data_IF_868149456467
#
_entry.id   IF_868149456467
#
_cell.length_a   1.000
_cell.length_b   1.000
_cell.length_c   1.000
_cell.angle_alpha   90.00
_cell.angle_beta   90.00
_cell.angle_gamma   90.00
#
_symmetry.space_group_name_H-M   'P 1'
#
loop_
_entity.id
_entity.type
_entity.pdbx_description
1 polymer ?
#
# COMPACT_ATOMS: atom_id res chain seq x y z
N UNK A 1 4.37 -23.96 69.49
CA UNK A 1 4.21 -25.45 69.19
C UNK A 1 4.52 -25.28 67.74
N UNK A 2 5.66 -25.91 66.98
CA UNK A 2 6.25 -26.81 67.54
C UNK A 2 5.43 -28.19 67.12
N UNK A 3 6.24 -29.27 65.47
CA UNK A 3 7.63 -29.14 65.83
C UNK A 3 7.88 -29.58 63.96
N UNK A 4 8.87 -29.71 63.80
CA UNK A 4 9.59 -30.71 62.86
C UNK A 4 9.51 -31.89 62.49
N UNK A 5 10.01 -32.41 61.37
CA UNK A 5 9.74 -33.96 60.95
C UNK A 5 9.90 -34.50 59.57
N UNK A 6 11.28 -34.31 59.16
CA UNK A 6 11.76 -34.54 57.65
C UNK A 6 11.45 -36.09 57.19
N UNK A 7 11.28 -36.36 56.07
CA UNK A 7 12.66 -37.54 55.47
C UNK A 7 11.79 -38.03 53.85
N UNK A 8 12.86 -37.84 53.11
CA UNK A 8 13.59 -38.53 52.34
C UNK A 8 12.05 -39.45 50.68
N UNK A 9 12.71 -38.71 49.70
CA UNK A 9 13.15 -38.32 48.79
C UNK A 9 13.76 -40.06 47.82
N UNK A 10 12.89 -40.42 47.27
CA UNK A 10 13.49 -41.25 45.94
C UNK A 10 12.88 -41.08 44.37
N UNK A 11 13.51 -40.21 43.64
CA UNK A 11 13.72 -40.53 42.51
C UNK A 11 12.61 -40.59 41.08
N UNK A 12 12.09 -39.91 40.87
CA UNK A 12 12.21 -40.11 39.07
C UNK A 12 12.67 -39.20 38.14
N UNK A 13 13.37 -39.27 36.77
CA UNK A 13 13.97 -38.19 36.04
C UNK A 13 13.24 -37.42 35.12
N UNK A 14 13.07 -36.16 34.94
CA UNK A 14 13.02 -35.73 34.17
C UNK A 14 13.60 -35.07 32.71
N UNK A 15 12.58 -35.70 32.12
CA UNK A 15 12.90 -35.84 30.11
C UNK A 15 13.78 -34.52 30.09
N UNK A 16 14.73 -34.04 29.02
CA UNK A 16 15.68 -33.05 29.11
C UNK A 16 15.12 -33.11 27.22
N UNK A 17 14.42 -31.83 26.86
CA UNK A 17 14.32 -30.98 25.39
C UNK A 17 14.98 -31.60 24.44
N UNK A 18 14.62 -32.13 23.41
CA UNK A 18 15.38 -32.82 21.99
C UNK A 18 15.79 -31.47 21.22
N UNK A 19 16.30 -30.32 21.37
CA UNK A 19 16.81 -29.21 21.03
C UNK A 19 18.27 -29.30 21.33
N UNK A 20 18.95 -29.36 21.98
CA UNK A 20 20.14 -29.62 23.05
C UNK A 20 20.87 -30.73 22.19
N UNK A 21 20.47 -31.89 21.50
CA UNK A 21 21.07 -32.58 20.90
C UNK A 21 21.38 -32.82 19.51
N UNK A 22 20.85 -31.44 18.92
CA UNK A 22 20.89 -31.86 17.19
C UNK A 22 22.28 -30.39 16.99
N UNK A 23 22.67 -29.25 17.72
CA UNK A 23 23.62 -28.37 17.58
C UNK A 23 24.93 -28.64 18.28
N UNK A 24 24.73 -30.10 19.08
CA UNK A 24 26.64 -31.05 19.36
C UNK A 24 26.75 -31.86 18.44
N UNK A 25 25.59 -32.42 16.98
CA UNK A 25 26.10 -33.06 16.27
C UNK A 25 26.89 -32.68 14.78
N UNK A 26 26.19 -30.99 14.70
CA UNK A 26 26.36 -30.24 13.60
C UNK A 26 27.95 -29.71 14.28
N UNK A 27 28.17 -29.29 15.39
CA UNK A 27 29.68 -28.64 15.55
C UNK A 27 30.75 -30.04 15.35
N UNK A 28 30.57 -31.25 15.53
CA UNK A 28 31.67 -32.20 15.32
C UNK A 28 31.83 -32.81 13.61
N UNK A 29 30.66 -32.59 12.92
CA UNK A 29 30.98 -32.56 11.40
C UNK A 29 31.50 -31.60 10.65
N UNK A 30 31.93 -30.18 11.26
CA UNK A 30 32.68 -29.42 10.68
C UNK A 30 34.03 -29.21 11.32
N UNK A 31 34.39 -29.93 11.81
CA UNK A 31 35.36 -30.27 12.80
C UNK A 31 36.59 -31.38 11.79
N UNK A 32 35.68 -32.59 11.42
CA UNK A 32 36.26 -33.41 10.64
C UNK A 32 36.47 -33.38 9.33
N UNK A 33 35.97 -32.43 8.74
CA UNK A 33 35.99 -32.16 7.34
C UNK A 33 37.00 -31.07 7.25
N UNK A 34 37.25 -30.43 7.82
CA UNK A 34 38.41 -29.54 7.83
C UNK A 34 40.03 -30.10 8.02
N UNK A 35 39.94 -31.32 8.94
CA UNK A 35 41.18 -32.35 9.11
C UNK A 35 41.84 -33.15 7.75
N UNK A 36 40.27 -33.70 7.27
CA UNK A 36 40.70 -34.33 6.06
C UNK A 36 41.13 -33.67 4.70
N UNK A 37 40.93 -32.04 4.32
CA UNK A 37 41.71 -31.56 3.03
C UNK A 37 43.32 -30.88 3.91
N UNK A 38 43.63 -31.07 5.13
CA UNK A 38 44.84 -30.16 5.06
C UNK A 38 45.84 -31.77 5.07
N UNK A 39 45.44 -32.85 5.23
CA UNK A 39 46.39 -34.08 4.94
C UNK A 39 47.12 -34.54 3.91
N UNK A 40 46.10 -34.00 2.88
CA UNK A 40 46.62 -34.48 1.47
C UNK A 40 47.21 -33.95 0.80
N UNK A 41 48.03 -32.86 1.39
CA UNK A 41 49.18 -32.06 0.77
C UNK A 41 50.97 -31.90 1.03
N UNK A 42 50.77 -33.14 2.14
CA UNK A 42 52.12 -33.50 1.51
C UNK A 42 52.46 -35.31 1.72
N UNK A 43 52.81 -35.23 0.66
CA UNK A 43 53.62 -36.54 0.18
C UNK A 43 54.33 -36.15 -0.97
N UNK A 44 55.85 -36.08 -1.19
CA UNK A 44 56.71 -36.19 -2.20
C UNK A 44 56.51 -37.83 -2.74
N UNK A 45 56.83 -37.56 -4.09
CA UNK A 45 57.29 -38.59 -4.79
C UNK A 45 58.62 -38.85 -4.87
N UNK A 46 59.62 -39.70 -4.69
CA UNK A 46 61.15 -39.90 -5.34
C UNK A 46 60.55 -40.70 -6.92
N UNK A 47 61.86 -39.77 -7.72
CA UNK A 47 62.09 -40.11 -8.95
C UNK A 47 63.09 -41.74 -8.86
N UNK A 48 62.48 -42.69 -10.13
CA UNK A 48 63.69 -43.15 -10.87
C UNK A 48 63.18 -43.19 -12.20
N UNK A 49 63.90 -42.85 -13.05
CA UNK A 49 64.34 -43.06 -14.49
C UNK A 49 63.48 -43.90 -15.82
N UNK A 50 63.61 -42.89 -16.68
CA UNK A 50 64.05 -43.15 -17.86
C UNK A 50 62.85 -42.99 -19.09
N UNK A 51 63.61 -42.03 -19.91
CA UNK A 51 63.16 -42.22 -21.44
C UNK A 51 62.40 -40.80 -22.08
N UNK A 52 63.56 -40.23 -22.65
CA UNK A 52 63.45 -39.58 -24.47
C UNK A 52 62.04 -38.86 -24.21
N UNK A 53 62.30 -37.79 -24.61
CA UNK A 53 62.16 -36.54 -25.79
C UNK A 53 62.57 -35.33 -25.61
N UNK A 54 63.05 -34.54 -25.71
CA UNK A 54 62.91 -33.11 -25.42
C UNK A 54 61.66 -32.44 -26.12
N UNK A 55 60.59 -31.68 -25.61
CA UNK A 55 60.48 -30.30 -26.34
C UNK A 55 60.56 -29.19 -24.75
N UNK A 56 62.11 -28.64 -25.42
CA UNK A 56 61.80 -27.78 -24.81
C UNK A 56 61.21 -26.06 -25.08
N UNK A 57 59.68 -26.07 -24.85
CA UNK A 57 59.14 -24.81 -25.27
C UNK A 57 59.38 -24.03 -24.07
N UNK A 58 60.55 -22.89 -24.96
CA UNK A 58 60.75 -21.60 -24.73
C UNK A 58 59.78 -20.61 -23.67
N UNK A 59 59.87 -20.76 -22.02
CA UNK A 59 59.00 -19.50 -21.14
C UNK A 59 60.77 -19.28 -20.89
N UNK A 60 61.30 -18.68 -21.80
CA UNK A 60 62.40 -17.59 -21.68
C UNK A 60 61.97 -16.01 -22.52
N UNK A 61 61.72 -15.40 -21.74
CA UNK A 61 61.58 -14.11 -22.03
C UNK A 61 60.15 -13.29 -21.72
N UNK A 62 59.24 -13.21 -20.80
CA UNK A 62 58.40 -12.30 -20.47
C UNK A 62 57.97 -11.72 -19.38
N UNK A 63 58.75 -12.68 -18.17
CA UNK A 63 57.85 -12.97 -16.71
C UNK A 63 58.18 -12.38 -15.60
N UNK A 64 58.37 -10.85 -15.94
CA UNK A 64 58.25 -9.61 -14.88
C UNK A 64 57.39 -8.14 -15.30
N UNK A 65 56.89 -8.19 -16.53
CA UNK A 65 56.12 -7.01 -17.08
C UNK A 65 55.12 -7.21 -17.00
N UNK A 66 54.20 -9.09 -17.06
CA UNK A 66 52.83 -8.80 -17.42
C UNK A 66 52.03 -9.02 -16.34
N UNK A 67 52.87 -9.39 -15.50
CA UNK A 67 52.52 -9.61 -13.50
C UNK A 67 51.77 -8.00 -13.55
N UNK A 68 53.04 -6.86 -13.41
CA UNK A 68 52.47 -6.08 -12.99
C UNK A 68 51.23 -5.39 -13.92
N UNK A 69 51.00 -5.35 -15.07
CA UNK A 69 50.06 -5.18 -16.15
C UNK A 69 48.78 -5.33 -15.55
N UNK A 70 48.58 -6.53 -15.24
CA UNK A 70 47.46 -7.87 -14.65
C UNK A 70 47.17 -7.01 -13.07
N UNK A 71 48.29 -6.95 -12.37
CA UNK A 71 47.67 -6.36 -11.25
C UNK A 71 47.20 -4.48 -11.22
N UNK A 72 47.85 -3.57 -12.35
CA UNK A 72 47.24 -3.18 -12.71
C UNK A 72 45.94 -2.67 -13.05
N UNK A 73 45.78 -3.95 -13.67
CA UNK A 73 44.16 -3.67 -14.65
C UNK A 73 43.60 -4.29 -13.47
N UNK A 74 43.12 -5.26 -12.91
CA UNK A 74 42.88 -5.82 -11.50
C UNK A 74 42.44 -4.65 -10.68
N UNK A 75 43.15 -4.10 -10.67
CA UNK A 75 43.21 -2.69 -9.40
C UNK A 75 42.40 -1.46 -10.01
N UNK A 76 42.91 -1.45 -11.32
CA UNK A 76 41.73 -0.19 -12.09
C UNK A 76 40.68 -1.16 -11.93
N UNK A 77 40.01 -1.94 -12.33
CA UNK A 77 39.01 -2.11 -12.44
C UNK A 77 38.29 -2.37 -11.40
N UNK A 78 38.86 -2.72 -10.22
CA UNK A 78 38.57 -2.63 -8.81
C UNK A 78 38.05 -1.02 -8.37
N UNK A 79 39.13 -0.22 -8.23
CA UNK A 79 39.18 1.09 -8.36
C UNK A 79 38.12 2.05 -9.37
N UNK A 80 37.70 1.45 -10.45
CA UNK A 80 36.80 2.37 -11.31
C UNK A 80 35.26 1.39 -10.72
N UNK A 81 34.72 0.60 -10.14
CA UNK A 81 33.93 -0.52 -9.57
C UNK A 81 33.66 0.49 -8.16
N UNK A 82 34.65 0.58 -7.39
CA UNK A 82 34.69 1.22 -5.98
C UNK A 82 34.00 2.75 -6.72
N UNK A 83 35.23 3.16 -7.59
CA UNK A 83 34.42 4.51 -7.75
C UNK A 83 32.50 5.04 -8.18
N UNK A 84 32.72 3.87 -9.20
CA UNK A 84 31.06 3.72 -9.38
C UNK A 84 30.23 3.66 -8.61
N UNK A 85 30.34 2.72 -7.42
CA UNK A 85 29.80 2.23 -6.09
C UNK A 85 29.71 4.03 -5.02
N UNK A 86 31.02 4.33 -4.62
CA UNK A 86 31.13 5.75 -4.02
C UNK A 86 30.94 6.68 -3.93
N UNK A 87 30.47 6.84 -5.81
CA UNK A 87 30.28 7.87 -5.71
C UNK A 87 28.52 8.34 -6.14
N UNK A 88 28.55 9.46 -4.85
CA UNK A 88 26.76 9.57 -4.23
C UNK A 88 26.82 10.40 -5.59
N UNK A 89 25.32 10.29 -6.13
CA UNK A 89 25.22 11.11 -7.18
C UNK A 89 24.97 12.45 -6.57
N UNK A 90 25.04 14.07 -7.36
CA UNK A 90 25.65 14.97 -7.03
C UNK A 90 23.82 15.63 -6.83
N UNK A 91 23.53 16.36 -5.27
CA UNK A 91 22.03 16.99 -4.86
C UNK A 91 22.04 17.77 -5.59
N UNK A 92 20.89 18.21 -6.65
CA UNK A 92 20.42 19.26 -7.16
C UNK A 92 19.40 19.67 -6.83
N UNK A 93 18.83 20.65 -7.17
CA UNK A 93 17.47 21.74 -6.67
C UNK A 93 16.51 21.22 -7.91
N UNK A 94 14.82 21.38 -7.60
CA UNK A 94 14.07 20.90 -8.18
C UNK A 94 13.87 21.54 -9.78
N UNK A 95 14.38 23.20 -9.54
CA UNK A 95 14.43 24.02 -10.72
C UNK A 95 15.21 23.46 -11.62
N UNK A 96 16.43 22.92 -11.37
CA UNK A 96 17.71 22.73 -11.67
C UNK A 96 17.66 21.18 -12.74
N UNK A 97 16.81 20.61 -12.82
CA UNK A 97 16.39 19.25 -12.87
C UNK A 97 16.73 19.38 -14.69
N UNK A 98 15.77 20.68 -15.49
CA UNK A 98 15.96 20.65 -16.50
C UNK A 98 17.45 20.82 -17.73
N UNK A 99 18.41 21.05 -16.70
CA UNK A 99 19.98 21.21 -16.47
C UNK A 99 20.68 20.23 -16.99
N UNK A 100 20.12 19.00 -16.44
CA UNK A 100 21.05 17.75 -16.10
C UNK A 100 19.80 16.15 -17.01
N UNK A 101 19.69 16.68 -18.07
CA UNK A 101 19.03 15.51 -18.87
C UNK A 101 20.25 14.56 -19.17
N UNK A 102 19.25 13.41 -19.05
CA UNK A 102 19.97 11.72 -19.06
C UNK A 102 21.40 11.77 -18.21
N UNK A 103 21.29 12.41 -16.81
CA UNK A 103 21.98 12.51 -16.00
C UNK A 103 21.66 11.71 -14.84
N UNK A 104 22.34 10.81 -13.87
CA UNK A 104 21.46 10.48 -12.45
C UNK A 104 21.97 11.69 -11.59
N UNK A 105 20.76 11.78 -11.00
CA UNK A 105 20.90 12.89 -10.17
C UNK A 105 20.03 12.52 -8.05
N UNK A 106 20.47 13.53 -7.43
CA UNK A 106 19.66 13.43 -6.30
C UNK A 106 19.02 14.59 -5.70
N UNK A 107 17.66 14.38 -5.58
CA UNK A 107 16.94 15.52 -5.04
C UNK A 107 16.22 15.61 -3.81
N UNK A 108 15.49 16.58 -3.49
CA UNK A 108 15.52 15.98 -1.75
C UNK A 108 14.30 16.98 -1.94
N UNK A 109 12.96 16.75 -1.31
CA UNK A 109 11.58 17.07 -1.07
C UNK A 109 10.89 17.03 0.16
N UNK A 110 9.43 17.69 0.08
CA UNK A 110 8.97 16.79 0.80
C UNK A 110 7.94 16.38 0.01
N UNK A 111 7.63 14.77 0.55
CA UNK A 111 6.40 14.41 -0.39
C UNK A 111 4.99 14.40 -0.33
N UNK A 112 4.24 15.46 -1.53
CA UNK A 112 2.77 15.89 -1.30
C UNK A 112 1.88 15.25 -2.21
N UNK A 113 2.32 13.91 -2.90
CA UNK A 113 1.28 12.97 -3.17
C UNK A 113 2.05 11.74 -3.80
N UNK A 114 1.37 10.83 -3.81
CA UNK A 114 2.18 9.44 -4.86
C UNK A 114 0.26 8.69 -5.25
N UNK A 115 0.73 7.86 -6.31
CA UNK A 115 -0.07 7.44 -7.04
C UNK A 115 0.52 5.82 -7.76
N UNK A 116 0.47 4.87 -7.11
CA UNK A 116 0.50 3.65 -7.84
C UNK A 116 -0.31 3.20 -8.83
N UNK A 117 0.10 2.39 -9.73
CA UNK A 117 -0.04 1.88 -11.32
C UNK A 117 -1.13 2.92 -11.89
N UNK A 118 -0.45 4.39 -12.31
CA UNK A 118 -1.96 5.61 -12.11
C UNK A 118 -2.37 5.41 -13.74
N UNK A 119 -2.20 4.59 -14.83
CA UNK A 119 -2.35 3.89 -15.69
C UNK A 119 -3.11 2.41 -16.19
N UNK A 120 -3.17 1.94 -14.77
CA UNK A 120 -4.01 0.50 -14.68
C UNK A 120 -3.37 0.07 -15.38
N UNK A 121 -1.81 -0.10 -15.79
CA UNK A 121 -1.01 -1.21 -17.01
C UNK A 121 -0.95 -1.80 -16.48
N UNK A 122 -0.68 -2.51 -14.83
CA UNK A 122 -0.23 -3.55 -14.21
C UNK A 122 1.20 -3.44 -14.02
N UNK A 123 2.07 -2.15 -14.26
CA UNK A 123 3.37 -2.11 -13.89
C UNK A 123 3.70 -2.09 -12.68
N UNK A 124 4.65 -2.29 -11.91
CA UNK A 124 5.24 -1.86 -10.80
C UNK A 124 5.60 -0.49 -10.82
N UNK A 125 5.22 0.04 -10.80
CA UNK A 125 5.25 1.80 -10.72
C UNK A 125 4.85 2.44 -9.94
N UNK A 126 5.55 3.70 -9.16
CA UNK A 126 5.06 4.58 -8.09
C UNK A 126 5.40 5.90 -8.68
N UNK A 127 4.07 6.93 -9.24
CA UNK A 127 4.67 8.26 -9.50
C UNK A 127 4.09 8.75 -8.30
N UNK A 128 5.57 9.52 -7.91
CA UNK A 128 5.37 10.48 -6.39
C UNK A 128 6.05 11.69 -6.88
N UNK A 129 4.93 12.44 -6.14
CA UNK A 129 5.46 14.10 -6.09
C UNK A 129 6.26 14.46 -5.34
N UNK A 130 7.27 15.62 -5.44
CA UNK A 130 8.33 16.25 -4.70
C UNK A 130 7.70 17.27 -4.35
N UNK A 131 8.34 18.52 -3.28
CA UNK A 131 8.03 19.39 -3.80
C UNK A 131 8.80 20.01 -2.76
N UNK A 132 10.21 21.18 -3.31
CA UNK A 132 10.64 21.61 -2.58
C UNK A 132 10.77 23.01 -2.50
N UNK A 133 11.23 24.35 -2.19
CA UNK A 133 10.88 25.67 -2.39
C UNK A 133 11.27 26.40 -3.80
N UNK A 134 11.64 25.51 -4.78
CA UNK A 134 12.30 25.93 -6.17
C UNK A 134 10.87 25.60 -7.13
N UNK A 135 10.48 24.28 -6.73
CA UNK A 135 9.22 24.09 -7.54
C UNK A 135 8.86 22.53 -6.99
N UNK A 136 8.22 21.75 -7.80
CA UNK A 136 7.62 20.71 -7.79
C UNK A 136 8.27 19.65 -9.33
N UNK A 137 8.50 18.52 -8.64
CA UNK A 137 9.17 17.31 -9.15
C UNK A 137 8.14 16.03 -9.21
N UNK A 138 7.91 15.10 -10.42
CA UNK A 138 7.55 13.89 -10.43
C UNK A 138 8.97 12.85 -10.61
N UNK A 139 8.58 12.07 -9.64
CA UNK A 139 9.70 10.65 -9.33
C UNK A 139 8.63 9.16 -9.73
N UNK A 140 9.11 8.58 -10.60
CA UNK A 140 8.61 7.41 -11.21
C UNK A 140 9.53 6.27 -10.57
N UNK A 141 9.19 5.88 -9.52
CA UNK A 141 9.85 4.64 -9.32
C UNK A 141 9.37 3.36 -9.29
N UNK A 142 10.04 2.68 -10.28
CA UNK A 142 9.97 1.37 -10.06
C UNK A 142 10.67 0.10 -9.29
N UNK A 143 9.63 -1.24 -9.18
CA UNK A 143 9.82 -1.97 -7.88
C UNK A 143 10.13 -1.01 -6.69
N UNK A 144 8.93 -0.62 -5.89
CA UNK A 144 9.00 0.07 -5.10
C UNK A 144 8.95 0.26 -3.62
N UNK A 145 9.24 0.29 -2.58
CA UNK A 145 9.20 -0.28 -1.43
C UNK A 145 8.32 0.34 -0.58
N UNK A 146 8.04 0.33 0.60
CA UNK A 146 6.95 1.02 1.76
C UNK A 146 8.15 2.56 1.43
N UNK A 147 6.21 3.67 1.98
CA UNK A 147 6.88 5.05 1.97
C UNK A 147 6.31 5.87 3.53
N UNK A 148 7.39 6.93 3.50
CA UNK A 148 6.52 7.25 5.05
C UNK A 148 5.50 8.19 4.41
N UNK A 149 4.94 8.62 5.69
CA UNK A 149 3.52 9.16 5.85
C UNK A 149 3.78 10.58 4.57
N UNK A 150 2.53 10.84 4.02
CA UNK A 150 2.96 12.23 3.35
C UNK A 150 3.10 13.40 3.97
N UNK A 151 3.76 14.61 3.58
CA UNK A 151 4.48 15.73 4.38
C UNK A 151 6.00 15.08 4.69
N UNK A 152 6.71 13.89 4.66
CA UNK A 152 7.79 13.78 5.06
C UNK A 152 8.78 14.45 4.13
N UNK A 153 10.03 14.37 4.70
CA UNK A 153 11.36 15.13 3.56
C UNK A 153 11.76 13.98 3.33
N UNK A 154 11.54 13.28 1.81
CA UNK A 154 12.57 12.54 0.88
C UNK A 154 13.65 12.72 0.00
N UNK A 155 15.03 11.75 -0.02
CA UNK A 155 15.25 12.09 -1.59
C UNK A 155 15.36 10.93 -2.22
N UNK A 156 15.21 11.19 -3.39
CA UNK A 156 14.86 10.04 -4.58
C UNK A 156 16.30 10.36 -5.04
N UNK A 157 16.93 9.60 -6.16
CA UNK A 157 18.17 8.81 -6.55
C UNK A 157 17.57 8.31 -7.70
N UNK A 158 17.99 9.38 -9.00
CA UNK A 158 17.37 8.12 -10.25
C UNK A 158 17.85 9.39 -11.64
N UNK A 159 17.67 8.64 -13.10
CA UNK A 159 18.15 9.34 -14.30
C UNK A 159 17.05 10.49 -14.56
N UNK A 160 17.75 11.77 -14.79
CA UNK A 160 16.36 12.67 -15.26
C UNK A 160 15.95 12.36 -16.95
N UNK A 161 14.59 11.88 -17.10
CA UNK A 161 14.15 11.77 -18.32
C UNK A 161 13.47 13.44 -18.95
N UNK A 162 13.32 13.39 -20.21
CA UNK A 162 12.60 14.22 -20.81
C UNK A 162 11.35 13.45 -21.89
N UNK A 163 10.73 13.97 -21.82
CA UNK A 163 9.53 13.79 -22.98
C UNK A 163 8.71 14.58 -23.24
N UNK A 164 8.43 15.02 -24.17
CA UNK A 164 7.58 16.53 -24.50
C UNK A 164 7.29 17.50 -24.20
N UNK A 165 8.98 17.87 -23.49
CA UNK A 165 9.25 19.21 -22.45
C UNK A 165 8.77 18.72 -20.97
N UNK A 166 8.03 17.74 -20.81
CA UNK A 166 8.06 17.52 -19.11
C UNK A 166 9.38 16.41 -18.97
N UNK A 167 9.65 17.07 -17.90
CA UNK A 167 11.22 16.22 -16.86
C UNK A 167 10.53 15.23 -15.89
N UNK A 168 11.00 14.29 -15.38
CA UNK A 168 10.91 13.24 -14.36
C UNK A 168 12.18 12.79 -13.83
N UNK A 169 12.18 12.37 -12.90
CA UNK A 169 13.08 11.58 -11.88
C UNK A 169 12.85 10.05 -12.79
N UNK A 170 13.72 8.88 -12.88
CA UNK A 170 13.06 7.44 -13.07
C UNK A 170 14.11 6.67 -12.34
N UNK A 171 13.53 6.31 -10.95
CA UNK A 171 13.85 6.04 -9.73
C UNK A 171 13.58 4.17 -10.14
N UNK A 172 14.75 3.32 -10.15
CA UNK A 172 14.75 2.21 -9.70
C UNK A 172 15.34 0.80 -8.40
N UNK A 173 14.13 0.24 -8.19
CA UNK A 173 14.62 -0.52 -7.07
C UNK A 173 14.66 0.08 -5.47
N UNK A 174 14.49 -0.78 -4.38
CA UNK A 174 13.82 -0.51 -3.19
C UNK A 174 14.90 1.06 -2.76
N UNK A 175 15.77 0.70 -3.01
CA UNK A 175 17.29 1.67 -2.40
C UNK A 175 17.50 3.28 -3.25
N UNK A 176 16.40 3.61 -4.22
CA UNK A 176 16.50 4.92 -5.18
C UNK A 176 15.52 5.54 -4.18
N UNK A 177 14.97 5.57 -3.52
CA UNK A 177 14.39 6.51 -2.33
C UNK A 177 14.82 6.31 -0.77
N UNK A 178 14.98 7.27 -0.22
CA UNK A 178 15.72 7.50 0.86
C UNK A 178 15.16 8.60 2.03
N UNK A 179 15.14 8.28 3.40
CA UNK A 179 14.49 9.41 4.73
C UNK A 179 14.96 8.91 5.87
N UNK A 180 15.31 10.16 6.15
CA UNK A 180 15.95 9.70 7.68
C UNK A 180 14.81 9.79 8.90
N UNK A 181 14.77 9.03 10.10
CA UNK A 181 13.84 8.87 11.00
C UNK A 181 13.34 10.26 11.83
N UNK A 182 13.94 11.32 11.74
CA UNK A 182 13.76 12.73 11.68
C UNK A 182 12.92 13.22 10.67
N UNK A 183 13.05 13.17 9.70
CA UNK A 183 12.58 13.14 8.19
C UNK A 183 10.83 12.95 8.19
N UNK A 184 10.57 11.82 8.91
CA UNK A 184 9.10 11.46 8.93
C UNK A 184 7.88 12.14 9.12
N UNK A 185 7.27 12.94 8.77
CA UNK A 185 6.08 13.73 9.29
C UNK A 185 5.66 13.23 10.43
N UNK A 186 5.25 13.61 11.70
CA UNK A 186 4.53 13.76 12.29
C UNK A 186 2.89 14.36 12.72
N UNK A 187 2.24 13.48 12.40
CA UNK A 187 0.99 14.19 12.06
C UNK A 187 0.22 14.91 14.07
N UNK A 188 -0.12 15.92 13.87
CA UNK A 188 -0.87 16.83 14.91
C UNK A 188 -2.28 16.34 14.82
N UNK A 189 -3.14 15.93 15.59
CA UNK A 189 -4.89 15.70 15.81
C UNK A 189 -5.67 16.79 16.05
N UNK A 190 -5.93 17.19 15.06
CA UNK A 190 -6.47 18.90 15.00
C UNK A 190 -8.08 18.76 14.37
N UNK A 191 -9.26 19.02 15.76
CA UNK A 191 -10.39 18.34 15.58
C UNK A 191 -10.93 19.42 14.05
N UNK A 192 -11.84 18.92 13.57
CA UNK A 192 -12.33 20.09 12.14
C UNK A 192 -12.95 21.25 12.39
N UNK A 193 -13.48 21.72 13.92
CA UNK A 193 -13.95 22.84 13.93
C UNK A 193 -13.20 24.13 14.26
N UNK A 194 -11.81 23.48 14.88
CA UNK A 194 -11.07 24.59 14.90
C UNK A 194 -10.07 25.05 13.59
N UNK A 195 -9.72 23.91 12.66
CA UNK A 195 -9.70 24.20 11.14
C UNK A 195 -10.52 25.09 10.63
N UNK A 196 -12.19 24.91 10.87
CA UNK A 196 -13.03 25.53 10.29
C UNK A 196 -13.32 26.91 10.51
N UNK A 197 -12.41 27.59 11.99
CA UNK A 197 -12.34 28.82 12.48
C UNK A 197 -11.11 29.59 11.21
N UNK A 198 -10.09 28.32 11.87
CA UNK A 198 -8.66 29.57 11.23
C UNK A 198 -8.01 28.08 10.71
N UNK A 199 -8.30 27.78 9.31
CA UNK A 199 -6.88 26.96 8.55
C UNK A 199 -5.77 27.56 8.28
N UNK A 200 -5.27 28.76 8.67
CA UNK A 200 -3.71 29.47 8.21
C UNK A 200 -2.61 28.68 8.90
N UNK A 201 -3.12 28.41 10.31
CA UNK A 201 -1.80 27.84 10.68
C UNK A 201 -1.91 26.42 10.60
N UNK A 202 -1.90 25.50 9.89
CA UNK A 202 -2.28 24.21 9.47
C UNK A 202 -1.97 23.96 7.97
N UNK A 203 -1.36 25.30 7.05
CA UNK A 203 -1.15 25.45 5.73
C UNK A 203 0.09 24.26 5.44
N UNK A 204 -0.39 23.67 4.60
CA UNK A 204 1.60 22.40 4.56
C UNK A 204 1.62 21.60 5.46
N UNK A 205 1.06 21.58 6.41
CA UNK A 205 1.64 21.11 7.81
C UNK A 205 0.74 19.55 7.63
N UNK A 206 1.28 18.33 7.85
CA UNK A 206 0.62 17.36 7.83
C UNK A 206 -0.26 17.22 9.16
N UNK A 207 -1.66 17.02 9.45
CA UNK A 207 -2.33 16.86 10.38
C UNK A 207 -3.42 15.60 10.36
N UNK A 208 -3.76 15.24 11.49
CA UNK A 208 -4.71 14.08 11.11
C UNK A 208 -5.90 14.58 11.66
N UNK A 209 -7.04 13.99 11.26
CA UNK A 209 -8.42 15.01 11.31
C UNK A 209 -9.49 13.73 11.11
N UNK A 210 -10.48 13.49 12.83
CA UNK A 210 -11.56 12.39 12.81
C UNK A 210 -12.85 13.36 12.44
N UNK A 211 -13.57 12.53 11.92
CA UNK A 211 -15.12 12.72 11.48
C UNK A 211 -15.64 11.60 10.50
N UNK A 212 -16.82 11.91 10.02
CA UNK A 212 -17.10 10.65 9.32
C UNK A 212 -16.86 11.42 7.53
N UNK A 213 -17.21 9.71 7.14
CA UNK A 213 -17.03 10.31 5.58
C UNK A 213 -17.99 10.46 4.70
N UNK A 214 -18.91 11.43 3.58
CA UNK A 214 -19.90 11.57 3.02
C UNK A 214 -19.80 11.06 2.24
N UNK A 215 -18.66 10.65 1.37
CA UNK A 215 -19.09 9.35 0.64
C UNK A 215 -18.45 8.14 0.69
N UNK A 216 -19.04 6.74 -0.56
CA UNK A 216 -18.22 5.48 -0.14
C UNK A 216 -17.08 5.99 -1.63
N UNK A 217 -15.97 5.36 -0.84
CA UNK A 217 -14.63 5.01 -1.68
C UNK A 217 -14.39 3.60 -2.09
N UNK A 218 -14.01 3.51 -3.84
CA UNK A 218 -14.15 2.42 -4.01
C UNK A 218 -12.47 2.03 -3.75
N UNK A 219 -12.18 0.60 -3.47
CA UNK A 219 -10.70 -0.05 -2.89
C UNK A 219 -9.41 0.73 -3.81
N UNK A 220 -10.23 0.33 -5.34
CA UNK A 220 -9.15 0.56 -6.68
C UNK A 220 -8.86 2.18 -7.33
N UNK A 221 -10.23 3.21 -6.98
CA UNK A 221 -10.22 4.28 -7.08
C UNK A 221 -9.06 4.85 -6.61
N UNK A 222 -8.42 5.78 -8.05
CA UNK A 222 -7.32 6.99 -7.51
C UNK A 222 -7.86 8.25 -7.92
N UNK A 223 -7.55 9.42 -7.59
CA UNK A 223 -7.62 10.85 -7.20
C UNK A 223 -9.41 11.31 -7.47
N UNK A 224 -9.39 10.10 -6.22
CA UNK A 224 -11.06 11.00 -5.59
C UNK A 224 -11.33 11.73 -5.08
N UNK A 225 -12.77 12.26 -4.90
CA UNK A 225 -13.00 13.54 -3.66
C UNK A 225 -13.95 12.78 -2.79
N UNK A 226 -14.09 13.31 -1.90
CA UNK A 226 -14.92 13.12 -0.45
C UNK A 226 -15.16 13.95 0.71
N UNK A 227 -15.79 13.99 1.44
CA UNK A 227 -16.05 15.05 2.48
C UNK A 227 -15.67 14.39 3.63
N UNK A 228 -15.11 15.21 4.75
CA UNK A 228 -15.02 14.69 6.01
C UNK A 228 -15.81 15.60 6.90
N UNK A 229 -17.06 15.26 7.90
CA UNK A 229 -17.66 15.58 8.70
C UNK A 229 -18.02 15.73 10.14
N UNK A 230 -17.98 16.81 10.67
CA UNK A 230 -18.05 16.51 12.16
C UNK A 230 -19.63 16.05 12.48
N UNK A 231 -19.90 15.31 11.67
CA UNK A 231 -21.12 14.46 12.07
C UNK A 231 -21.80 13.25 10.60
N UNK A 232 -22.53 12.27 11.29
CA UNK A 232 -22.57 11.17 10.34
C UNK A 232 -23.59 11.97 8.93
N UNK A 233 -24.84 12.08 10.00
CA UNK A 233 -26.06 12.83 9.19
C UNK A 233 -25.22 14.37 8.84
N UNK A 234 -25.58 14.43 7.49
CA UNK A 234 -25.46 15.58 6.66
C UNK A 234 -26.47 16.58 7.06
N UNK A 235 -27.62 16.62 7.65
CA UNK A 235 -28.53 17.75 7.99
C UNK A 235 -28.39 18.34 9.80
N UNK A 236 -27.27 17.69 10.53
CA UNK A 236 -26.45 18.01 11.51
C UNK A 236 -25.46 18.52 11.54
N UNK A 237 -24.21 17.94 10.80
CA UNK A 237 -22.84 18.59 10.14
C UNK A 237 -23.26 19.94 10.44
N UNK A 238 -22.28 20.12 11.35
CA UNK A 238 -22.10 22.07 10.72
C UNK A 238 -20.38 22.11 10.21
N UNK A 239 -19.64 21.32 10.39
CA UNK A 239 -18.60 21.64 9.63
C UNK A 239 -18.15 20.50 8.31
N UNK A 240 -17.40 20.80 7.42
CA UNK A 240 -17.11 19.95 6.48
C UNK A 240 -15.77 20.81 6.04
N UNK A 241 -14.69 19.57 5.58
CA UNK A 241 -13.65 19.59 4.62
C UNK A 241 -13.43 19.06 3.97
N UNK A 242 -13.30 19.00 2.08
CA UNK A 242 -13.22 18.24 1.13
C UNK A 242 -11.72 17.57 1.40
N UNK A 243 -11.89 16.57 1.17
CA UNK A 243 -10.81 15.38 1.34
C UNK A 243 -10.23 15.33 -0.41
N UNK A 244 -9.24 15.55 -0.76
CA UNK A 244 -8.52 14.49 -2.31
C UNK A 244 -7.41 13.94 -1.99
N UNK A 245 -8.13 12.67 -2.49
CA UNK A 245 -7.25 11.45 -2.36
C UNK A 245 -6.75 10.87 -3.31
N UNK A 246 -5.57 10.93 -3.40
CA UNK A 246 -4.69 10.90 -4.61
C UNK A 246 -4.49 8.91 -4.86
N UNK A 247 -4.55 8.14 -4.21
CA UNK A 247 -3.82 6.96 -4.20
C UNK A 247 -5.53 5.81 -3.89
N UNK A 248 -5.68 5.03 -4.61
CA UNK A 248 -6.34 3.74 -4.01
C UNK A 248 -6.11 3.19 -2.38
N UNK A 249 -7.28 3.17 -1.56
CA UNK A 249 -7.40 2.51 -0.08
C UNK A 249 -7.17 1.29 -0.21
N UNK A 250 -7.35 0.86 -1.29
CA UNK A 250 -6.83 -0.90 -1.18
C UNK A 250 -8.32 -1.22 -0.26
N UNK A 251 -8.97 -0.59 0.38
CA UNK A 251 -10.57 -1.51 0.82
C UNK A 251 -11.68 -0.17 0.48
N UNK A 252 -12.71 -0.61 0.46
CA UNK A 252 -14.01 -0.30 0.95
C UNK A 252 -14.04 0.87 1.82
N UNK A 253 -14.88 2.19 1.60
CA UNK A 253 -14.57 2.70 2.77
C UNK A 253 -15.64 3.43 2.92
N UNK A 254 -16.76 2.76 3.46
CA UNK A 254 -18.15 3.22 3.72
C UNK A 254 -18.75 4.70 3.76
N UNK A 255 -19.53 5.36 3.19
CA UNK A 255 -20.07 6.60 3.13
C UNK A 255 -20.75 6.20 4.83
N UNK A 256 -20.60 7.42 5.58
CA UNK A 256 -21.28 7.37 7.43
C UNK A 256 -20.13 6.76 8.06
N UNK A 257 -18.87 6.36 7.74
CA UNK A 257 -18.15 5.67 8.61
C UNK A 257 -17.18 6.69 9.25
N UNK A 258 -16.51 6.12 10.65
CA UNK A 258 -16.00 7.43 10.73
C UNK A 258 -14.54 6.76 10.94
N UNK A 259 -14.00 8.19 11.11
CA UNK A 259 -12.46 7.74 9.77
C UNK A 259 -11.52 8.37 10.59
N UNK A 260 -10.55 8.27 10.64
CA UNK A 260 -9.21 9.27 10.92
C UNK A 260 -8.55 9.51 9.87
N UNK A 261 -8.51 10.85 9.12
CA UNK A 261 -7.73 11.05 7.98
C UNK A 261 -6.64 12.07 7.77
N UNK A 262 -5.45 11.56 7.47
CA UNK A 262 -4.08 12.28 7.63
C UNK A 262 -3.67 12.90 6.61
N UNK A 263 -2.98 13.73 6.11
CA UNK A 263 -3.21 15.12 5.34
C UNK A 263 -2.58 16.08 5.39
N UNK A 264 -2.36 16.72 4.73
CA UNK A 264 -2.18 18.27 3.94
C UNK A 264 -2.69 19.17 3.89
N UNK A 265 -3.09 20.30 4.27
CA UNK A 265 -4.72 21.21 4.20
C UNK A 265 -3.88 22.38 3.49
N UNK A 266 -4.44 22.27 2.01
CA UNK A 266 -3.74 23.51 0.98
C UNK A 266 -5.22 24.00 0.63
N UNK A 267 -5.02 25.54 0.18
CA UNK A 267 -5.82 26.55 -0.56
C UNK A 267 -6.03 26.02 -1.92
N UNK A 268 -6.94 25.63 -2.54
CA UNK A 268 -7.01 25.46 -4.02
C UNK A 268 -7.45 26.63 -4.64
N UNK A 269 -6.59 26.91 -4.95
CA UNK A 269 -6.93 28.41 -5.57
C UNK A 269 -8.08 28.68 -7.43
N UNK A 270 -7.60 27.43 -7.69
CA UNK A 270 -9.40 27.02 -8.85
C UNK A 270 -10.45 27.26 -8.26
N UNK A 271 -10.95 26.48 -7.37
CA UNK A 271 -12.25 26.02 -6.42
C UNK A 271 -12.27 27.18 -5.28
N UNK A 272 -11.13 28.14 -4.72
CA UNK A 272 -11.07 28.98 -3.83
C UNK A 272 -11.70 28.34 -2.07
N UNK A 273 -11.07 27.13 -1.92
CA UNK A 273 -11.56 26.15 -0.89
C UNK A 273 -10.55 25.65 -0.18
N UNK A 274 -10.72 25.62 1.23
CA UNK A 274 -9.30 24.77 1.81
C UNK A 274 -9.62 23.31 1.04
N UNK A 275 -8.81 22.53 1.01
CA UNK A 275 -8.83 20.78 1.11
C UNK A 275 -7.26 20.42 1.46
N UNK A 276 -8.06 19.18 2.51
CA UNK A 276 -6.73 18.11 2.48
C UNK A 276 -6.20 17.15 1.63
N UNK A 277 -5.39 17.40 1.38
CA UNK A 277 -4.33 16.28 0.24
C UNK A 277 -4.35 15.31 1.11
N UNK A 278 -4.46 13.94 0.98
CA UNK A 278 -4.48 12.82 1.91
C UNK A 278 -3.97 11.35 0.84
N UNK A 279 -3.72 10.03 1.23
CA UNK A 279 -3.48 9.05 0.20
C UNK A 279 -4.57 8.08 0.60
N UNK A 280 -5.12 7.55 0.16
CA UNK A 280 -5.66 5.99 0.60
C UNK A 280 -5.65 5.27 1.82
N UNK A 281 -4.11 4.76 1.96
CA UNK A 281 -3.94 4.33 3.01
C UNK A 281 -3.97 5.53 4.70
N UNK A 282 -3.86 6.47 4.45
CA UNK A 282 -3.94 7.26 5.31
C UNK A 282 -5.28 7.48 5.95
N UNK A 283 -6.31 6.84 5.28
CA UNK A 283 -7.84 7.19 5.69
C UNK A 283 -7.61 6.10 6.49
N UNK A 284 -8.08 6.08 8.21
CA UNK A 284 -7.93 4.84 9.01
C UNK A 284 -9.77 5.05 9.40
N UNK A 285 -10.48 3.77 9.03
CA UNK A 285 -11.86 3.66 9.57
C UNK A 285 -11.96 2.83 10.67
N UNK A 286 -12.74 3.81 11.84
CA UNK A 286 -12.84 2.98 12.86
C UNK A 286 -14.26 2.31 12.98
N UNK A 287 -13.84 1.06 12.64
CA UNK A 287 -14.81 -0.37 13.05
C UNK A 287 -14.98 -0.39 14.42
N UNK A 288 -14.83 -0.27 15.11
CA UNK A 288 -16.07 0.48 16.52
C UNK A 288 -17.53 0.84 16.26
N UNK A 289 -17.18 1.83 15.45
CA UNK A 289 -18.69 2.83 14.99
C UNK A 289 -19.39 2.25 13.65
N UNK A 290 -20.19 1.94 14.18
CA UNK A 290 -20.98 0.95 12.78
C UNK A 290 -21.43 2.16 12.21
N UNK A 291 -21.39 2.52 10.86
CA UNK A 291 -21.55 3.49 9.53
C UNK A 291 -23.28 3.29 9.92
N UNK A 292 -23.37 4.91 9.64
CA UNK A 292 -24.71 5.12 9.30
C UNK A 292 -25.59 4.93 7.96
N UNK A 293 -25.74 3.35 7.82
CA UNK A 293 -26.55 3.55 6.52
C UNK A 293 -28.04 4.07 6.33
N UNK A 294 -28.56 4.64 5.35
CA UNK A 294 -29.51 5.45 4.67
C UNK A 294 -30.65 4.11 4.42
N UNK A 295 -31.70 4.60 4.58
CA UNK A 295 -33.27 3.84 4.52
C UNK A 295 -33.70 4.72 3.26
N UNK A 296 -34.13 3.83 2.08
CA UNK A 296 -35.18 4.57 1.45
C UNK A 296 -36.23 4.27 1.65
N UNK A 297 -36.93 5.36 1.53
CA UNK A 297 -38.33 5.74 1.10
C UNK A 297 -38.72 5.38 -0.20
N UNK A 298 -39.85 4.69 -0.55
CA UNK A 298 -40.75 3.98 -1.60
C UNK A 298 -41.45 5.78 -1.62
N UNK A 299 -42.06 6.35 -0.97
CA UNK A 299 -42.62 7.78 -1.16
C UNK A 299 -41.49 8.86 -2.47
N UNK A 300 -40.50 8.52 -1.67
CA UNK A 300 -39.87 9.45 -2.40
C UNK A 300 -38.43 9.03 -3.31
N UNK A 301 -38.64 8.42 -4.03
CA UNK A 301 -37.70 7.59 -5.24
C UNK A 301 -37.01 9.17 -5.96
N UNK A 302 -37.32 9.98 -6.38
CA UNK A 302 -36.65 11.35 -6.24
C UNK A 302 -35.42 11.57 -5.79
N UNK A 303 -35.32 11.21 -4.81
CA UNK A 303 -34.10 11.61 -3.22
C UNK A 303 -33.38 10.37 -3.59
N UNK A 304 -33.53 8.79 -4.34
CA UNK A 304 -32.70 7.82 -4.13
C UNK A 304 -31.26 8.71 -4.84
N UNK A 305 -31.30 9.25 -5.60
CA UNK A 305 -30.21 9.92 -6.57
C UNK A 305 -28.72 10.63 -5.70
N UNK A 306 -29.73 10.99 -4.58
CA UNK A 306 -28.34 11.12 -3.34
C UNK A 306 -27.80 10.26 -2.68
N UNK A 307 -28.19 9.15 -2.72
CA UNK A 307 -27.63 7.61 -1.73
C UNK A 307 -26.94 6.99 -2.98
N UNK A 308 -26.73 7.21 -4.52
CA UNK A 308 -26.08 5.98 -5.43
C UNK A 308 -24.77 5.87 -4.86
N UNK A 309 -24.39 4.77 -5.32
CA UNK A 309 -23.32 4.11 -4.49
C UNK A 309 -22.95 4.01 -3.19
N UNK A 310 -23.59 3.84 -2.26
CA UNK A 310 -23.63 4.08 -0.68
C UNK A 310 -24.43 2.50 -0.63
N UNK A 311 -24.24 2.20 0.01
CA UNK A 311 -25.16 1.32 1.57
C UNK A 311 -26.28 1.78 1.94
N UNK A 312 -27.35 0.77 1.40
CA UNK A 312 -28.49 1.32 1.60
C UNK A 312 -29.26 0.54 1.96
N UNK A 313 -30.61 0.66 2.63
CA UNK A 313 -31.33 -0.63 3.35
C UNK A 313 -32.69 0.07 2.55
N UNK A 314 -33.84 -0.74 1.85
CA UNK A 314 -35.12 -0.44 1.45
C UNK A 314 -36.04 -1.89 1.91
N UNK A 315 -37.01 -1.71 3.05
CA UNK A 315 -38.09 -2.81 2.98
C UNK A 315 -39.01 -2.97 1.64
N UNK A 316 -39.15 -4.34 1.75
CA UNK A 316 -40.23 -5.12 0.74
C UNK A 316 -39.81 -6.51 0.62
N UNK A 317 -40.85 -6.78 -0.25
CA UNK A 317 -40.83 -8.27 -0.59
C UNK A 317 -40.72 -8.29 -2.25
N UNK A 318 -39.11 -9.84 -2.47
CA UNK A 318 -38.29 -9.56 -2.99
C UNK A 318 -39.86 -10.61 -4.02
N UNK A 319 -38.84 -10.83 -5.32
CA UNK A 319 -39.81 -12.09 -6.24
C UNK A 319 -38.88 -11.80 -7.72
N UNK A 320 -39.05 -13.07 -8.15
CA UNK A 320 -38.24 -12.87 -9.54
C UNK A 320 -39.65 -12.60 -10.79
N UNK A 321 -39.26 -12.10 -11.90
CA UNK A 321 -40.06 -11.56 -13.58
C UNK A 321 -39.84 -12.99 -14.40
N UNK A 322 -40.44 -12.66 -15.32
CA UNK A 322 -40.57 -13.93 -16.46
C UNK A 322 -39.20 -13.54 -16.99
N UNK A 323 -37.98 -13.13 -16.85
CA UNK A 323 -36.97 -13.38 -17.23
C UNK A 323 -35.75 -13.46 -16.01
N UNK A 324 -36.25 -13.87 -14.93
CA UNK A 324 -35.29 -14.27 -14.10
C UNK A 324 -34.71 -13.41 -13.46
N UNK A 325 -35.18 -12.23 -13.62
CA UNK A 325 -34.72 -10.82 -12.90
C UNK A 325 -35.04 -11.31 -11.40
N UNK A 326 -34.08 -10.73 -10.09
CA UNK A 326 -34.77 -10.43 -8.93
C UNK A 326 -35.35 -8.74 -8.84
N UNK A 327 -36.08 -8.80 -8.24
CA UNK A 327 -36.79 -7.44 -7.78
C UNK A 327 -37.30 -7.63 -6.53
N UNK A 328 -37.32 -6.17 -5.47
CA UNK A 328 -38.29 -5.81 -4.38
C UNK A 328 -39.45 -5.25 -4.86
N UNK A 329 -40.64 -6.01 -4.01
CA UNK A 329 -41.79 -5.01 -4.65
C UNK A 329 -42.26 -4.08 -3.48
N UNK A 330 -42.17 -3.01 -3.64
CA UNK A 330 -43.01 -1.75 -2.53
C UNK A 330 -44.55 -1.99 -2.29
N UNK A 331 -45.07 -1.16 -0.81
CA UNK A 331 -45.87 -1.17 -0.75
C UNK A 331 -47.23 -0.84 -1.65
N UNK A 332 -46.76 -0.19 -2.72
CA UNK A 332 -47.58 -0.48 -3.77
C UNK A 332 -47.47 -0.73 -5.38
N UNK A 333 -47.93 -1.43 -5.84
CA UNK A 333 -48.04 -2.32 -7.44
C UNK A 333 -47.24 -1.86 -8.28
N UNK A 334 -47.20 -0.52 -8.14
CA UNK A 334 -46.24 0.28 -9.33
C UNK A 334 -44.54 0.27 -8.67
N UNK A 335 -43.94 0.32 -7.14
CA UNK A 335 -43.06 0.84 -6.54
C UNK A 335 -42.44 -1.00 -6.63
N UNK A 336 -41.17 -0.82 -7.17
CA UNK A 336 -40.56 -1.88 -7.55
C UNK A 336 -38.72 -0.78 -7.51
N UNK A 337 -37.27 -2.27 -7.03
CA UNK A 337 -36.46 -1.64 -7.18
C UNK A 337 -35.88 -3.24 -7.91
N UNK A 338 -34.93 -3.25 -8.61
CA UNK A 338 -34.00 -4.34 -8.83
C UNK A 338 -32.92 -4.87 -7.97
N UNK A 339 -32.84 -5.96 -7.83
CA UNK A 339 -31.45 -6.36 -6.96
C UNK A 339 -30.59 -7.44 -7.76
N UNK A 340 -29.64 -6.66 -7.50
CA UNK A 340 -28.19 -7.84 -8.17
C UNK A 340 -27.38 -8.59 -7.08
N UNK A 341 -28.18 -10.04 -7.23
CA UNK A 341 -27.92 -10.70 -5.66
C UNK A 341 -26.43 -11.21 -5.60
N UNK A 342 -25.73 -11.42 -4.56
CA UNK A 342 -24.71 -11.97 -4.84
C UNK A 342 -25.10 -13.99 -4.62
N UNK A 343 -24.30 -14.33 -5.03
CA UNK A 343 -23.88 -16.12 -4.88
C UNK A 343 -25.04 -16.85 -3.87
N UNK A 344 -25.25 -15.69 -2.58
CA UNK A 344 -26.25 -16.11 -1.24
C UNK A 344 -27.21 -16.38 -1.72
N UNK A 345 -27.92 -15.38 -2.92
CA UNK A 345 -29.24 -15.49 -3.07
C UNK A 345 -29.37 -16.24 -4.65
N UNK A 346 -28.55 -16.94 -5.21
CA UNK A 346 -28.66 -17.88 -6.51
C UNK A 346 -28.44 -19.48 -6.20
N UNK A 347 -27.83 -19.47 -5.11
CA UNK A 347 -27.53 -21.06 -4.91
C UNK A 347 -28.97 -21.53 -3.44
N UNK A 348 -29.87 -22.31 -4.20
CA UNK A 348 -30.22 -23.29 -2.68
C UNK A 348 -31.24 -22.72 -2.14
N UNK A 349 -31.41 -21.66 -2.08
CA UNK A 349 -31.94 -20.52 -1.01
C UNK A 349 -32.81 -19.75 -1.78
N UNK A 350 -32.44 -19.33 -2.89
CA UNK A 350 -33.49 -18.58 -3.68
C UNK A 350 -35.07 -18.98 -3.53
N UNK A 351 -35.95 -19.93 -2.99
CA UNK A 351 -37.02 -20.01 -2.70
C UNK A 351 -37.26 -19.99 -1.30
N UNK A 352 -36.43 -19.81 -0.32
CA UNK A 352 -36.89 -19.14 0.75
C UNK A 352 -36.62 -17.69 1.05
N UNK A 353 -36.04 -17.21 0.05
CA UNK A 353 -36.42 -15.54 0.37
C UNK A 353 -37.83 -15.32 -0.20
N UNK A 354 -38.02 -15.60 -1.32
CA UNK A 354 -39.00 -15.51 -2.46
C UNK A 354 -40.88 -15.15 -1.36
N UNK A 355 -41.15 -13.91 -1.52
CA UNK A 355 -42.80 -13.73 -0.93
C UNK A 355 -42.63 -13.45 0.68
N UNK A 356 -41.17 -13.19 1.35
CA UNK A 356 -40.49 -12.83 2.40
C UNK A 356 -40.86 -11.33 2.26
N UNK A 357 -41.34 -10.70 3.16
CA UNK A 357 -41.42 -9.09 3.96
C UNK A 357 -39.66 -9.28 4.53
N UNK A 358 -39.40 -8.26 4.18
CA UNK A 358 -38.00 -7.81 5.04
C UNK A 358 -37.03 -6.47 4.70
N UNK A 359 -36.41 -6.31 5.24
CA UNK A 359 -35.25 -5.31 4.94
C UNK A 359 -33.92 -5.97 4.08
N UNK A 360 -34.13 -5.14 2.80
CA UNK A 360 -33.25 -5.43 2.34
C UNK A 360 -31.64 -4.29 1.85
N UNK A 361 -30.90 -5.07 2.40
CA UNK A 361 -29.79 -3.97 2.99
C UNK A 361 -28.32 -4.54 1.25
N UNK A 362 -28.25 -3.34 0.17
CA UNK A 362 -27.01 -3.42 -0.59
C UNK A 362 -26.53 -2.11 -1.27
N UNK A 363 -25.73 -2.36 -2.21
CA UNK A 363 -24.73 -0.89 -2.63
C UNK A 363 -25.97 -0.02 -3.83
N UNK A 364 -26.20 0.62 -3.33
CA UNK A 364 -27.05 1.77 -4.73
C UNK A 364 -26.62 1.72 -6.00
N UNK A 365 -26.62 1.31 -6.82
CA UNK A 365 -26.02 1.53 -8.33
C UNK A 365 -26.74 1.35 -9.69
N UNK A 366 -26.83 1.87 -10.21
CA UNK A 366 -27.45 2.61 -11.88
C UNK A 366 -27.29 1.68 -12.85
N UNK A 367 -28.07 0.98 -13.01
CA UNK A 367 -27.85 -0.34 -14.32
C UNK A 367 -28.25 0.05 -15.58
N UNK A 368 -27.36 0.45 -16.75
CA UNK A 368 -27.86 0.54 -17.98
C UNK A 368 -28.35 -0.39 -18.76
N UNK A 369 -28.59 -1.44 -18.86
CA UNK A 369 -29.10 -2.72 -19.36
C UNK A 369 -30.74 -2.80 -18.51
N UNK A 370 -30.83 -2.23 -17.57
CA UNK A 370 -32.32 -2.31 -16.81
C UNK A 370 -33.09 -1.09 -16.84
N UNK A 371 -31.82 -0.09 -17.40
CA UNK A 371 -32.66 1.66 -17.04
C UNK A 371 -33.18 1.82 -15.62
N UNK A 372 -32.82 1.26 -14.82
CA UNK A 372 -33.01 1.70 -13.56
C UNK A 372 -32.67 1.77 -12.40
N UNK A 373 -32.93 2.00 -11.59
CA UNK A 373 -31.98 1.90 -10.09
C UNK A 373 -31.69 0.38 -9.37
N UNK A 374 -30.77 -0.66 -9.08
CA UNK A 374 -30.36 -1.60 -8.83
C UNK A 374 -29.92 -1.21 -7.14
N UNK A 375 -30.57 -2.63 -6.37
CA UNK A 375 -29.79 -2.98 -4.89
C UNK A 375 -28.78 -4.26 -5.50
N UNK A 376 -27.60 -3.84 -5.32
CA UNK A 376 -26.35 -4.26 -5.66
C UNK A 376 -26.05 -5.26 -3.90
N UNK A 377 -26.28 -6.56 -3.79
CA UNK A 377 -26.32 -7.74 -2.04
C UNK A 377 -24.96 -8.52 -2.52
N UNK A 378 -24.25 -7.95 -3.51
CA UNK A 378 -22.84 -8.64 -3.55
C UNK A 378 -22.80 -9.17 -4.84
N UNK A 379 -23.40 -8.90 -6.11
CA UNK A 379 -23.24 -9.00 -7.07
C UNK A 379 -22.45 -8.59 -7.93
N UNK A 380 -22.50 -8.98 -9.70
CA UNK A 380 -20.92 -8.44 -10.25
C UNK A 380 -20.81 -7.23 -10.52
N UNK A 381 -21.36 -6.32 -9.66
CA UNK A 381 -20.84 -5.13 -9.90
C UNK A 381 -20.07 -4.33 -8.48
N UNK A 382 -19.90 -5.05 -7.75
CA UNK A 382 -19.12 -5.20 -6.53
C UNK A 382 -18.19 -6.60 -6.67
N UNK A 383 -17.32 -6.27 -6.38
CA UNK A 383 -15.42 -7.27 -6.55
C UNK A 383 -15.72 -8.12 -5.10
N UNK A 384 -16.67 -7.39 -4.08
CA UNK A 384 -16.66 -8.20 -2.90
C UNK A 384 -18.24 -8.25 -1.99
N UNK A 385 -18.01 -9.42 -1.19
CA UNK A 385 -19.43 -8.93 -0.28
C UNK A 385 -19.90 -7.74 0.41
N UNK A 386 -20.82 -7.26 0.85
CA UNK A 386 -21.22 -6.40 1.71
C UNK A 386 -21.39 -7.58 2.85
N UNK A 387 -20.53 -7.20 3.44
CA UNK A 387 -20.90 -7.67 5.05
C UNK A 387 -22.16 -6.70 5.51
N UNK A 388 -23.78 -7.69 5.60
CA UNK A 388 -24.89 -7.23 6.34
C UNK A 388 -24.72 -7.70 7.76
N UNK A 389 -25.38 -6.72 8.51
CA UNK A 389 -25.46 -6.78 10.06
C UNK A 389 -25.74 -7.98 10.43
N UNK A 390 -25.95 -8.89 10.13
CA UNK A 390 -26.60 -10.48 10.03
C UNK A 390 -24.69 -11.25 10.15
N UNK A 391 -24.10 -10.62 9.61
CA UNK A 391 -22.36 -11.26 10.08
C UNK A 391 -21.79 -11.20 10.91
N UNK A 392 -22.44 -10.06 11.63
CA UNK A 392 -21.90 -9.18 13.16
C UNK A 392 -22.10 -10.40 14.60
N UNK A 393 -23.03 -11.49 14.17
CA UNK A 393 -23.63 -11.84 15.52
C UNK A 393 -23.21 -13.44 15.61
#
# INVERSE_FOLDING_TARGET
MGDEGKAKDEGRPKAKSKTEVKDKVEEKAKVEEKAKVENKAKEKPKEMAGGLIENKVFLSGADGKLWPMFFFSVLLVAALNFYAVSREPDVISIAEIHEHENEVVKIEGIMISWVEDPYSDGSERLDIILQDDSGVAEVRWFKFGELPTIGSKISAVGDVRQWEGRFWIQSLGNGALQWGSSDVAQPENVPLAVIGQDPEPYLDKTISIEGYITKTIHPDTVWTSAYIADHPNYANSKHQLRLFISSASGAWVEAGSKITATGQIRFEEREFRFVMYTQGPEILVDYTVMPSISELEWGDKDTWGYEMNKLVQIEGTPYQDENKDWWVQGPASHQRICILPSDRLLENNASAFNDVEGLWTGRLVWLANIEDVCLDDGGDLSSEPILGVEDLL
#
